data_IF_711896103363
#
_entry.id   IF_711896103363
#
_cell.length_a   1.000
_cell.length_b   1.000
_cell.length_c   1.000
_cell.angle_alpha   90.00
_cell.angle_beta   90.00
_cell.angle_gamma   90.00
#
_symmetry.space_group_name_H-M   'P 1'
#
loop_
_entity.id
_entity.type
_entity.pdbx_description
1 polymer ?
#
# COMPACT_ATOMS: atom_id res chain seq x y z
N UNK A 1 -11.21 -5.60 11.18
CA UNK A 1 -10.32 -5.15 9.63
C UNK A 1 -10.86 -5.92 8.43
N UNK A 2 -12.37 -6.84 8.80
CA UNK A 2 -12.16 -7.75 7.94
C UNK A 2 -12.85 -7.47 6.58
N UNK A 3 -13.39 -5.86 6.60
CA UNK A 3 -14.18 -5.31 5.63
C UNK A 3 -13.35 -4.28 4.79
N UNK A 4 -11.83 -4.34 4.94
CA UNK A 4 -11.32 -3.28 4.20
C UNK A 4 -10.36 -4.38 3.42
N UNK A 5 -9.85 -3.82 1.94
CA UNK A 5 -8.68 -4.74 1.27
C UNK A 5 -7.26 -4.71 1.81
N UNK A 6 -6.83 -6.21 2.22
CA UNK A 6 -5.72 -6.72 2.76
C UNK A 6 -4.54 -6.68 1.52
N UNK A 7 -3.49 -5.57 1.86
CA UNK A 7 -2.60 -4.97 1.33
C UNK A 7 -1.25 -4.86 1.98
N UNK A 8 -1.18 -5.69 2.63
CA UNK A 8 0.02 -5.41 3.76
C UNK A 8 1.16 -5.84 3.05
N UNK A 9 1.51 -6.45 2.43
CA UNK A 9 2.60 -6.47 1.19
C UNK A 9 3.38 -4.80 0.96
N UNK A 10 2.04 -4.03 0.36
CA UNK A 10 2.00 -3.15 -0.46
C UNK A 10 2.82 -2.04 1.35
N UNK A 11 1.61 -1.94 2.39
CA UNK A 11 2.39 -1.20 3.76
C UNK A 11 3.71 -1.68 3.93
N UNK A 12 3.96 -2.88 4.14
CA UNK A 12 5.70 -3.45 4.48
C UNK A 12 6.64 -3.09 3.53
N UNK A 13 6.41 -2.75 2.47
CA UNK A 13 7.38 -2.14 0.94
C UNK A 13 7.85 -0.90 1.57
N UNK A 14 6.77 0.04 1.76
CA UNK A 14 6.57 1.25 2.15
C UNK A 14 7.49 1.57 3.57
N UNK A 15 7.04 1.09 4.25
CA UNK A 15 7.48 0.63 5.72
C UNK A 15 9.09 0.49 5.43
N UNK A 16 9.90 -0.81 5.02
CA UNK A 16 10.73 -1.01 4.56
C UNK A 16 11.96 0.02 3.78
N UNK A 17 11.24 0.78 3.20
CA UNK A 17 11.87 1.63 2.33
C UNK A 17 12.23 2.97 3.53
N UNK A 18 10.94 3.11 3.80
CA UNK A 18 11.18 4.62 5.55
C UNK A 18 12.38 4.36 6.28
N UNK A 19 12.50 3.25 6.97
CA UNK A 19 12.96 2.61 8.20
C UNK A 19 14.53 2.24 7.77
N UNK A 20 14.81 2.97 6.39
CA UNK A 20 16.45 2.60 5.98
C UNK A 20 16.72 1.12 5.85
N UNK A 21 15.67 0.04 5.82
CA UNK A 21 16.05 -1.43 5.38
C UNK A 21 16.96 -1.85 4.17
N UNK A 22 16.22 -1.14 3.17
CA UNK A 22 16.77 -0.61 2.17
C UNK A 22 18.08 -0.05 1.74
N UNK A 23 19.14 -0.65 1.53
CA UNK A 23 19.69 0.39 0.68
C UNK A 23 20.08 1.51 -0.16
N UNK A 24 20.70 2.15 -0.05
CA UNK A 24 20.53 3.50 -1.28
C UNK A 24 21.23 3.62 -2.78
N UNK A 25 21.74 2.33 -3.09
CA UNK A 25 21.80 1.58 -4.29
C UNK A 25 20.72 1.03 -4.47
N UNK A 26 20.06 0.14 -4.01
CA UNK A 26 18.57 -0.04 -4.34
C UNK A 26 17.33 0.60 -4.18
N UNK A 27 17.21 1.44 -3.82
CA UNK A 27 16.39 2.58 -3.91
C UNK A 27 16.69 3.14 -4.94
N UNK A 28 18.71 3.86 -5.13
CA UNK A 28 18.63 4.75 -6.43
C UNK A 28 18.62 3.83 -7.54
N UNK A 29 18.43 2.34 -7.81
CA UNK A 29 17.81 0.91 -9.10
C UNK A 29 16.53 0.94 -9.05
N UNK A 30 15.33 1.64 -8.18
CA UNK A 30 14.07 1.97 -8.12
C UNK A 30 13.99 2.97 -9.05
N UNK A 31 14.25 3.81 -8.85
CA UNK A 31 14.01 5.80 -9.18
C UNK A 31 14.77 5.59 -10.63
N UNK A 32 15.49 4.84 -11.30
CA UNK A 32 16.23 4.92 -12.70
C UNK A 32 15.61 3.80 -13.29
N UNK A 33 15.19 2.98 -12.80
CA UNK A 33 14.67 1.80 -13.46
C UNK A 33 13.52 2.11 -14.91
N UNK A 34 13.56 2.18 -15.72
CA UNK A 34 12.63 2.74 -16.63
C UNK A 34 11.38 2.38 -16.35
N UNK A 35 10.99 0.60 -16.03
CA UNK A 35 9.47 0.07 -16.29
C UNK A 35 9.16 0.37 -14.86
N UNK A 36 9.91 0.96 -13.49
CA UNK A 36 9.46 1.07 -11.91
C UNK A 36 9.72 2.44 -11.46
N UNK A 37 10.49 3.38 -12.33
CA UNK A 37 10.52 4.98 -11.68
C UNK A 37 9.48 5.34 -11.27
N UNK A 38 8.09 5.12 -12.34
CA UNK A 38 6.99 5.94 -12.68
C UNK A 38 6.14 5.38 -11.36
N UNK A 39 5.85 4.00 -11.23
CA UNK A 39 4.95 3.09 -10.33
C UNK A 39 5.44 3.70 -8.85
N UNK A 40 6.65 3.37 -8.92
CA UNK A 40 7.33 4.22 -7.46
C UNK A 40 7.19 5.37 -7.17
N UNK A 41 7.70 6.19 -8.25
CA UNK A 41 7.09 7.93 -7.62
C UNK A 41 5.82 8.30 -7.48
N UNK A 42 4.97 7.82 -8.33
CA UNK A 42 3.21 7.55 -8.03
C UNK A 42 3.24 7.15 -6.54
N UNK A 43 3.46 5.65 -6.06
CA UNK A 43 3.61 5.32 -4.77
C UNK A 43 3.71 6.07 -3.54
N UNK A 44 5.00 6.66 -3.96
CA UNK A 44 5.76 8.00 -2.67
C UNK A 44 4.82 9.15 -2.56
N UNK A 45 3.62 9.33 -3.92
CA UNK A 45 3.25 10.43 -3.67
C UNK A 45 2.03 10.13 -2.32
N UNK A 46 1.56 8.90 -2.23
CA UNK A 46 0.89 8.54 -0.82
C UNK A 46 1.85 8.39 0.51
N UNK A 47 3.08 9.23 0.89
CA UNK A 47 4.02 8.57 1.78
C UNK A 47 3.34 9.53 3.17
N UNK A 48 2.79 10.63 2.72
CA UNK A 48 2.01 11.72 3.99
C UNK A 48 0.68 10.82 4.56
N UNK A 49 0.09 10.18 3.63
CA UNK A 49 -0.70 8.66 4.35
C UNK A 49 -0.60 7.87 5.30
N UNK A 50 0.47 7.65 4.40
CA UNK A 50 1.60 6.27 5.49
C UNK A 50 1.84 6.55 6.46
N UNK A 51 2.71 8.13 6.50
CA UNK A 51 3.34 8.16 7.69
C UNK A 51 2.05 8.89 8.95
N UNK A 52 1.01 9.30 8.28
CA UNK A 52 -0.08 9.38 9.36
C UNK A 52 -0.68 8.33 9.74
N UNK A 53 -0.77 6.94 9.43
CA UNK A 53 -0.39 5.50 9.97
C UNK A 53 0.41 5.15 11.16
N UNK A 54 1.62 5.88 10.73
CA UNK A 54 2.73 5.22 11.53
C UNK A 54 2.54 6.20 12.94
N UNK A 55 2.71 7.59 12.68
CA UNK A 55 2.30 8.74 13.95
C UNK A 55 1.11 7.72 14.71
N UNK A 56 0.34 7.82 14.63
CA UNK A 56 -0.94 7.18 15.11
C UNK A 56 -0.34 5.83 15.77
N UNK A 57 0.33 5.18 15.40
CA UNK A 57 1.09 3.84 15.93
C UNK A 57 2.05 4.12 17.20
N UNK A 58 2.79 5.20 16.87
CA UNK A 58 3.98 5.51 17.64
C UNK A 58 3.12 6.20 19.00
N UNK A 59 2.06 6.44 18.07
CA UNK A 59 1.29 7.82 19.79
C UNK A 59 0.99 6.39 20.52
N UNK A 60 -0.08 5.89 19.89
CA UNK A 60 -0.95 4.48 20.91
C UNK A 60 0.64 4.05 21.62
N UNK A 61 1.86 3.15 20.74
CA UNK A 61 3.05 2.97 21.49
C UNK A 61 3.39 3.66 22.87
N UNK A 62 3.08 5.06 22.46
CA UNK A 62 3.85 5.98 23.04
C UNK A 62 2.69 5.90 24.80
N UNK A 63 1.63 5.22 24.68
CA UNK A 63 0.58 5.77 25.86
C UNK A 63 -0.32 6.90 25.71
N UNK A 64 -0.79 7.16 24.60
CA UNK A 64 -1.64 8.24 24.25
C UNK A 64 -3.02 7.77 23.74
N UNK A 65 -3.83 8.15 24.46
CA UNK A 65 -5.17 7.95 24.71
C UNK A 65 -5.78 7.55 22.86
N UNK A 66 -6.10 6.30 23.08
CA UNK A 66 -6.47 5.85 21.63
C UNK A 66 -8.14 6.64 21.30
N UNK A 67 -8.65 7.50 22.36
CA UNK A 67 -9.74 8.14 21.85
C UNK A 67 -9.41 8.93 21.30
N UNK A 68 -8.31 10.02 21.48
CA UNK A 68 -8.15 11.48 20.95
C UNK A 68 -7.02 11.13 19.86
N UNK A 69 -6.95 9.73 19.36
CA UNK A 69 -6.29 9.49 18.16
C UNK A 69 -7.11 9.16 17.07
N UNK A 70 -6.58 9.95 15.63
CA UNK A 70 -7.67 9.59 14.52
C UNK A 70 -8.01 8.10 14.47
N UNK A 71 -9.06 7.33 13.43
CA UNK A 71 -9.19 6.10 14.09
C UNK A 71 -8.79 5.17 12.57
N UNK A 72 -7.95 4.00 13.21
CA UNK A 72 -6.72 3.36 12.14
C UNK A 72 -7.29 2.84 11.40
N UNK A 73 -8.70 2.11 11.32
CA UNK A 73 -8.93 1.95 9.76
C UNK A 73 -9.31 2.73 9.03
N UNK A 74 -9.85 4.47 9.65
CA UNK A 74 -9.62 5.55 7.90
C UNK A 74 -8.59 5.20 7.83
N UNK A 75 -7.55 5.86 8.49
CA UNK A 75 -6.13 5.90 8.31
C UNK A 75 -5.59 5.16 6.88
N UNK A 76 -5.69 3.85 7.70
CA UNK A 76 -5.32 2.65 6.45
C UNK A 76 -6.43 2.74 5.28
N UNK A 77 -7.81 2.89 5.26
CA UNK A 77 -8.41 3.43 4.13
C UNK A 77 -7.70 4.30 2.78
N UNK A 78 -7.45 5.45 3.91
CA UNK A 78 -6.97 6.54 2.67
C UNK A 78 -5.80 6.14 2.27
N UNK A 79 -4.62 5.87 3.20
CA UNK A 79 -3.72 5.13 2.64
C UNK A 79 -3.77 4.10 0.87
N UNK A 80 -4.10 3.03 1.13
CA UNK A 80 -4.78 2.24 0.45
C UNK A 80 -5.52 2.31 -0.75
N UNK A 81 -6.16 3.20 -0.25
CA UNK A 81 -7.07 4.02 -1.67
C UNK A 81 -5.79 5.09 -2.66
N UNK A 82 -5.14 5.79 -1.52
CA UNK A 82 -4.11 6.19 -2.52
C UNK A 82 -3.15 5.54 -2.87
N UNK A 83 -2.83 4.77 -2.56
CA UNK A 83 -1.73 4.24 -2.95
C UNK A 83 -1.98 2.85 -4.08
N UNK A 84 -3.92 2.25 -3.97
CA UNK A 84 -4.22 2.00 -4.46
C UNK A 84 -4.44 2.18 -6.29
N UNK A 85 -4.81 3.81 -6.24
CA UNK A 85 -4.91 4.68 -6.71
C UNK A 85 -3.51 4.84 -7.99
N UNK A 86 -2.94 4.85 -7.39
CA UNK A 86 -1.25 5.09 -7.97
C UNK A 86 -0.79 3.93 -8.52
N UNK A 87 -1.30 2.78 -8.26
CA UNK A 87 -0.36 1.50 -8.77
C UNK A 87 -1.30 0.64 -9.33
N UNK A 88 -2.51 0.96 -9.42
CA UNK A 88 -4.20 0.19 -9.46
C UNK A 88 -5.01 0.65 -9.87
N UNK A 89 -5.27 1.63 -10.05
CA UNK A 89 -6.24 2.73 -10.58
C UNK A 89 -7.63 1.91 -10.70
N UNK A 90 -7.79 0.96 -11.92
CA UNK A 90 -9.08 0.53 -12.44
C UNK A 90 -9.60 -0.27 -10.96
N UNK A 91 -8.51 -0.90 -10.74
CA UNK A 91 -9.36 -1.73 -9.20
C UNK A 91 -9.51 -1.14 -8.18
N UNK A 92 -8.79 0.06 -8.12
CA UNK A 92 -9.09 1.05 -6.59
C UNK A 92 -10.50 1.42 -7.09
N UNK A 93 -10.81 2.21 -8.17
CA UNK A 93 -12.20 2.63 -8.56
C UNK A 93 -13.04 2.19 -9.04
N UNK A 94 -12.93 0.57 -8.91
CA UNK A 94 -14.01 -0.10 -9.04
C UNK A 94 -14.25 -0.47 -7.16
N UNK A 95 -13.89 -0.93 -5.99
CA UNK A 95 -13.39 -0.73 -4.86
C UNK A 95 -14.25 0.15 -4.39
N UNK A 96 -14.10 1.41 -4.58
CA UNK A 96 -14.56 2.63 -3.97
C UNK A 96 -15.84 2.63 -4.21
N UNK A 97 -16.38 2.37 -5.75
CA UNK A 97 -17.44 2.96 -6.76
C UNK A 97 -18.28 1.83 -5.84
N UNK A 98 -18.48 0.42 -5.68
CA UNK A 98 -18.45 -0.81 -4.74
C UNK A 98 -19.02 -0.50 -3.41
N UNK A 99 -18.17 0.29 -2.25
CA UNK A 99 -18.61 0.69 -1.15
C UNK A 99 -19.34 1.63 -1.13
N UNK A 100 -19.16 2.72 -1.92
CA UNK A 100 -20.20 4.17 -2.36
C UNK A 100 -21.60 3.39 -2.62
N UNK A 101 -21.58 2.50 -3.56
CA UNK A 101 -23.08 1.99 -3.97
C UNK A 101 -23.80 0.88 -2.55
N UNK A 102 -22.71 0.23 -2.22
CA UNK A 102 -23.40 -0.19 -0.64
C UNK A 102 -23.63 0.22 0.28
N UNK A 103 -22.87 1.78 0.12
CA UNK A 103 -23.56 2.67 1.39
C UNK A 103 -24.67 3.22 1.30
N UNK A 104 -25.30 3.73 0.35
CA UNK A 104 -26.29 3.81 -0.49
C UNK A 104 -27.39 3.53 -0.38
N UNK A 105 -27.32 1.90 -0.61
CA UNK A 105 -28.43 1.29 -0.73
C UNK A 105 -28.58 0.30 0.22
N UNK A 106 -27.66 0.88 1.59
CA UNK A 106 -27.71 0.20 3.06
C UNK A 106 -27.68 -1.09 2.65
N UNK A 107 -26.58 -1.85 1.71
CA UNK A 107 -26.30 -3.08 1.82
C UNK A 107 -25.05 -4.14 2.40
N UNK A 108 -24.52 -5.46 2.49
CA UNK A 108 -23.99 -5.73 2.84
C UNK A 108 -22.12 -5.44 2.10
N UNK A 109 -21.06 -5.07 2.92
CA UNK A 109 -20.15 -4.61 2.07
C UNK A 109 -19.48 -6.09 1.80
N UNK A 110 -20.01 -7.04 2.10
CA UNK A 110 -19.51 -8.57 1.74
C UNK A 110 -20.01 -8.56 -0.03
N UNK A 111 -20.92 -7.60 -0.49
CA UNK A 111 -21.53 -7.46 -1.75
C UNK A 111 -20.17 -7.13 -2.78
N UNK A 112 -19.53 -6.61 -2.19
CA UNK A 112 -18.32 -5.74 -2.40
C UNK A 112 -16.71 -6.63 -2.74
N UNK A 113 -16.67 -8.08 -2.46
CA UNK A 113 -15.49 -9.06 -1.37
C UNK A 113 -14.84 -9.62 -3.44
N UNK A 114 -15.74 -9.50 -4.20
CA UNK A 114 -14.93 -9.90 -5.68
C UNK A 114 -13.95 -8.72 -5.98
N UNK A 115 -14.64 -7.64 -5.92
CA UNK A 115 -13.71 -6.26 -6.28
C UNK A 115 -12.35 -6.05 -5.17
N UNK A 116 -13.07 -6.57 -4.07
CA UNK A 116 -11.46 -5.97 -2.35
C UNK A 116 -10.57 -7.28 -2.92
N UNK A 117 -11.21 -8.30 -3.17
CA UNK A 117 -9.87 -9.39 -4.01
C UNK A 117 -9.36 -8.70 -5.44
N UNK A 118 -9.97 -8.11 -5.93
CA UNK A 118 -9.19 -7.76 -7.75
C UNK A 118 -8.39 -6.91 -6.94
N UNK A 119 -8.67 -5.44 -6.29
CA UNK A 119 -7.44 -4.39 -5.38
C UNK A 119 -6.31 -5.12 -4.86
N UNK A 120 -7.02 -6.81 -3.57
CA UNK A 120 -5.67 -6.83 -2.98
C UNK A 120 -4.29 -7.79 -4.53
N UNK A 121 -5.06 -8.43 -5.18
CA UNK A 121 -4.12 -9.12 -6.13
C UNK A 121 -3.38 -7.89 -6.68
N UNK A 122 -3.98 -6.50 -7.46
CA UNK A 122 -3.38 -5.74 -7.98
C UNK A 122 -2.39 -5.51 -7.31
N UNK A 123 -2.54 -4.68 -5.94
CA UNK A 123 -1.95 -4.52 -5.56
C UNK A 123 -0.38 -5.08 -5.03
N UNK A 124 -0.78 -6.42 -4.44
CA UNK A 124 0.66 -7.36 -4.21
C UNK A 124 1.25 -7.24 -5.77
N UNK A 125 0.45 -7.88 -6.56
CA UNK A 125 1.39 -8.48 -7.84
C UNK A 125 2.52 -6.74 -8.29
N UNK A 126 1.70 -5.69 -8.11
CA UNK A 126 2.67 -4.37 -8.19
C UNK A 126 3.82 -4.42 -7.33
N UNK A 127 3.04 -4.41 -5.99
CA UNK A 127 4.26 -4.46 -5.15
C UNK A 127 5.13 -5.29 -5.14
N UNK A 128 5.07 -6.62 -5.46
CA UNK A 128 5.90 -7.72 -5.87
C UNK A 128 7.00 -7.18 -7.19
N UNK A 129 7.09 -6.79 -8.14
CA UNK A 129 7.24 -5.68 -9.38
C UNK A 129 8.54 -4.75 -8.27
N UNK A 130 7.73 -4.01 -7.50
CA UNK A 130 8.86 -3.76 -6.96
C UNK A 130 10.06 -4.12 -6.06
N UNK A 131 9.19 -4.87 -5.22
CA UNK A 131 10.56 -6.09 -4.45
C UNK A 131 11.38 -6.81 -5.29
N UNK A 132 10.81 -6.91 -6.58
CA UNK A 132 12.16 -7.50 -7.45
C UNK A 132 12.70 -6.63 -8.11
N UNK A 133 12.45 -5.30 -8.01
CA UNK A 133 13.49 -4.25 -8.68
C UNK A 133 14.46 -3.52 -7.38
N UNK A 134 14.08 -3.58 -6.34
CA UNK A 134 14.42 -3.20 -4.93
C UNK A 134 15.60 -4.30 -4.20
N UNK A 135 15.66 -5.85 -4.95
CA UNK A 135 16.27 -6.76 -4.11
C UNK A 135 16.88 -7.28 -4.96
N UNK A 136 17.57 -6.82 -6.10
CA UNK A 136 18.29 -7.53 -7.39
C UNK A 136 18.33 -8.75 -7.08
N UNK A 137 19.68 -8.80 -6.10
CA UNK A 137 20.41 -9.89 -5.14
C UNK A 137 19.57 -11.20 -4.87
N UNK A 138 18.66 -10.93 -4.57
CA UNK A 138 17.22 -12.46 -3.66
C UNK A 138 16.86 -12.91 -5.30
N UNK A 139 16.01 -12.07 -6.13
CA UNK A 139 15.30 -12.23 -7.46
C UNK A 139 15.94 -12.65 -8.65
N UNK A 140 17.18 -12.06 -9.01
CA UNK A 140 18.20 -12.60 -9.22
C UNK A 140 19.02 -13.17 -8.92
N UNK A 141 19.39 -14.44 -8.25
CA UNK A 141 20.70 -14.65 -7.46
C UNK A 141 21.60 -14.94 -8.68
N UNK A 142 22.89 -14.30 -8.85
CA UNK A 142 23.89 -14.05 -9.70
C UNK A 142 23.65 -15.46 -10.52
N UNK A 143 23.73 -15.30 -12.20
CA UNK A 143 24.58 -16.39 -12.85
C UNK A 143 25.83 -15.85 -12.34
N UNK A 144 26.32 -16.92 -11.61
CA UNK A 144 28.00 -16.57 -11.43
C UNK A 144 28.51 -16.58 -12.27
N UNK A 145 29.78 -16.06 -12.89
CA UNK A 145 30.41 -16.38 -14.23
C UNK A 145 30.94 -17.97 -14.00
#
# INVERSE_FOLDING_TARGET
>A
MDDLPSCFTTVRFIQAIWDGDAKEEDVLALETNRHLSGMYRNLRSCDSRFNAMRERGDAEDAGVDPATLPVASQLYAEFITCAGGALCEKATTAWTTCVESVQTQNKSIRDCDHVKKLMERCMSSKTEDLLKGLQPQIYRPSAAP
#
